data_IF_190853570617
#
_entry.id   IF_190853570617
#
_cell.length_a   1.000
_cell.length_b   1.000
_cell.length_c   1.000
_cell.angle_alpha   90.00
_cell.angle_beta   90.00
_cell.angle_gamma   90.00
#
_symmetry.space_group_name_H-M   'P 1'
#
loop_
_entity.id
_entity.type
_entity.pdbx_description
1 polymer ?
#
# COMPACT_ATOMS: atom_id res chain seq x y z
N UNK A 1 18.38 29.51 3.07
CA UNK A 1 16.98 28.42 2.74
C UNK A 1 17.97 26.78 2.80
N UNK A 2 17.66 26.07 3.76
CA UNK A 2 18.73 24.74 3.94
C UNK A 2 18.81 24.41 2.38
N UNK A 3 19.98 24.27 2.32
CA UNK A 3 20.21 23.38 0.41
C UNK A 3 20.09 22.55 0.49
N UNK A 4 19.13 21.25 1.21
CA UNK A 4 19.14 19.90 1.85
C UNK A 4 19.03 19.17 0.34
N UNK A 5 19.93 18.42 -0.07
CA UNK A 5 20.06 17.65 -1.42
C UNK A 5 18.55 16.90 -1.68
N UNK A 6 17.79 17.19 -2.75
CA UNK A 6 16.64 16.37 -2.90
C UNK A 6 17.17 14.86 -3.22
N UNK A 7 16.63 13.95 -2.74
CA UNK A 7 16.88 12.50 -3.16
C UNK A 7 15.77 11.52 -3.16
N UNK A 8 15.53 10.54 -3.97
CA UNK A 8 14.57 9.59 -4.00
C UNK A 8 14.43 9.16 -2.77
N UNK A 9 13.13 8.74 -1.94
CA UNK A 9 13.00 8.40 -0.71
C UNK A 9 11.48 7.13 -1.39
N UNK A 10 11.60 6.22 -0.93
CA UNK A 10 10.82 4.86 -1.02
C UNK A 10 9.87 4.74 0.50
N UNK A 11 8.32 4.80 0.26
CA UNK A 11 7.69 4.65 1.11
C UNK A 11 7.01 2.80 1.10
N UNK A 12 7.25 1.94 1.69
CA UNK A 12 6.50 0.38 1.49
C UNK A 12 5.56 -0.08 2.22
N UNK A 13 4.55 -0.17 1.71
CA UNK A 13 3.45 -0.83 2.34
C UNK A 13 3.31 -2.34 2.07
N UNK A 14 3.08 -2.95 3.02
CA UNK A 14 2.61 -4.61 3.07
C UNK A 14 1.65 -4.83 2.91
N UNK A 15 0.71 -5.35 2.58
CA UNK A 15 -0.62 -5.88 2.73
C UNK A 15 -0.93 -7.06 2.29
N UNK A 16 -1.79 -8.06 3.27
CA UNK A 16 -2.45 -9.02 3.40
C UNK A 16 -3.73 -9.28 2.64
N UNK A 17 -3.32 -9.63 1.27
CA UNK A 17 -4.69 -9.30 0.02
C UNK A 17 -4.51 -9.99 -1.02
N UNK A 18 -6.04 -10.14 -1.91
CA UNK A 18 -5.45 -10.59 -2.95
C UNK A 18 -4.74 -9.64 -3.90
N UNK A 19 -4.50 -10.67 -5.19
CA UNK A 19 -3.90 -9.44 -6.46
C UNK A 19 -4.51 -7.97 -6.82
N UNK A 20 -6.19 -8.43 -6.77
CA UNK A 20 -7.59 -7.46 -7.28
C UNK A 20 -7.07 -6.45 -5.70
N UNK A 21 -7.19 -6.91 -4.82
CA UNK A 21 -7.29 -6.39 -3.72
C UNK A 21 -6.34 -5.18 -4.04
N UNK A 22 -5.06 -5.72 -4.17
CA UNK A 22 -3.95 -4.84 -3.38
C UNK A 22 -3.92 -3.87 -5.04
N UNK A 23 -3.98 -3.96 -5.89
CA UNK A 23 -4.53 -3.39 -7.30
C UNK A 23 -5.70 -2.14 -6.61
N UNK A 24 -6.45 -2.45 -5.83
CA UNK A 24 -7.40 -1.52 -5.94
C UNK A 24 -7.05 -0.29 -4.53
N UNK A 25 -5.80 -1.04 -3.83
CA UNK A 25 -5.36 -0.14 -2.97
C UNK A 25 -4.35 0.50 -3.70
N UNK A 26 -3.61 0.28 -4.83
CA UNK A 26 -2.57 1.03 -5.90
C UNK A 26 -3.62 2.11 -6.03
N UNK A 27 -4.73 1.70 -6.90
CA UNK A 27 -5.50 3.11 -6.96
C UNK A 27 -5.83 4.41 -6.19
N UNK A 28 -6.27 3.56 -4.94
CA UNK A 28 -6.81 4.74 -4.16
C UNK A 28 -5.30 5.18 -4.01
N UNK A 29 -4.25 5.10 -3.22
CA UNK A 29 -3.39 5.51 -3.23
C UNK A 29 -3.36 6.69 -4.23
N UNK A 30 -2.91 5.85 -5.57
CA UNK A 30 -2.97 7.27 -6.69
C UNK A 30 -3.84 7.94 -6.89
N UNK A 31 -5.11 7.66 -6.72
CA UNK A 31 -6.39 8.81 -6.28
C UNK A 31 -6.28 9.56 -5.51
N UNK A 32 -5.28 9.15 -4.28
CA UNK A 32 -5.68 10.29 -2.87
C UNK A 32 -4.34 11.29 -2.96
N UNK A 33 -3.02 10.66 -3.96
CA UNK A 33 -2.09 11.66 -3.68
C UNK A 33 -2.09 12.07 -5.27
N UNK A 34 -2.89 12.18 -6.05
CA UNK A 34 -3.12 13.15 -7.33
C UNK A 34 -3.37 14.13 -7.00
N UNK A 35 -3.30 15.27 -7.12
CA UNK A 35 -4.21 17.04 -6.71
C UNK A 35 -5.15 17.11 -7.63
N UNK A 36 -5.05 16.58 -8.79
CA UNK A 36 -6.19 16.30 -9.98
C UNK A 36 -6.42 15.22 -10.33
N UNK A 37 -7.50 14.10 -10.62
CA UNK A 37 -7.18 12.78 -11.22
C UNK A 37 -7.98 13.19 -12.48
N UNK A 38 -8.38 14.77 -13.02
CA UNK A 38 -8.62 14.61 -14.51
C UNK A 38 -7.86 15.13 -15.34
N UNK A 39 -6.58 15.27 -15.18
CA UNK A 39 -5.17 15.37 -15.62
C UNK A 39 -4.87 14.75 -16.93
N UNK A 40 -4.13 15.68 -17.93
CA UNK A 40 -3.92 14.46 -18.85
C UNK A 40 -2.76 13.76 -18.70
N UNK A 41 -2.13 12.48 -18.69
CA UNK A 41 -0.91 11.74 -18.41
C UNK A 41 0.40 12.43 -18.69
N UNK A 42 1.29 11.98 -18.52
CA UNK A 42 1.41 11.94 -17.18
C UNK A 42 1.75 13.05 -16.23
N UNK A 43 1.37 12.61 -14.71
CA UNK A 43 1.27 12.90 -13.55
C UNK A 43 2.02 13.56 -13.15
N UNK A 44 2.14 15.53 -13.14
CA UNK A 44 3.15 16.44 -13.36
C UNK A 44 4.09 16.63 -11.83
N UNK A 45 3.06 15.39 -10.90
CA UNK A 45 4.06 15.16 -9.36
C UNK A 45 4.87 14.38 -9.96
N UNK A 46 6.21 14.67 -9.47
CA UNK A 46 7.27 13.59 -9.41
C UNK A 46 7.80 12.31 -8.50
N UNK A 47 6.33 11.74 -8.31
CA UNK A 47 6.32 10.29 -7.83
C UNK A 47 5.89 9.65 -8.21
N UNK A 48 6.29 8.01 -8.32
CA UNK A 48 5.20 6.82 -8.99
C UNK A 48 4.87 5.82 -7.63
N UNK A 49 4.20 5.32 -7.84
CA UNK A 49 3.71 3.91 -7.54
C UNK A 49 3.98 2.68 -8.36
N UNK A 50 4.39 1.55 -7.68
CA UNK A 50 4.34 0.04 -8.20
C UNK A 50 3.56 -1.07 -7.42
N UNK A 51 2.86 -1.70 -7.90
CA UNK A 51 2.89 -3.19 -7.10
C UNK A 51 3.72 -4.36 -7.27
N UNK A 52 4.48 -4.19 -6.29
CA UNK A 52 5.14 -5.48 -6.14
C UNK A 52 4.50 -6.92 -5.89
N UNK A 53 4.73 -7.64 -6.89
CA UNK A 53 4.42 -9.19 -6.58
C UNK A 53 5.76 -9.68 -5.43
N UNK A 54 4.87 -11.29 -5.06
CA UNK A 54 6.22 -11.84 -4.17
C UNK A 54 7.34 -12.28 -5.06
N UNK A 55 8.82 -11.81 -5.36
CA UNK A 55 9.99 -12.20 -6.32
C UNK A 55 11.03 -13.11 -5.39
N UNK A 56 10.94 -12.97 -3.89
CA UNK A 56 11.71 -14.10 -3.14
C UNK A 56 11.73 -13.32 -1.64
N UNK A 57 11.04 -14.39 -0.50
CA UNK A 57 10.98 -13.29 1.10
C UNK A 57 12.30 -13.51 1.89
N UNK A 58 12.95 -12.25 1.08
CA UNK A 58 13.64 -11.78 2.14
C UNK A 58 12.64 -10.87 3.13
N UNK A 59 11.84 -10.36 2.30
CA UNK A 59 10.34 -9.54 3.01
C UNK A 59 9.02 -9.86 3.45
N UNK A 60 9.24 -11.31 3.82
CA UNK A 60 8.08 -11.70 4.35
C UNK A 60 8.49 -11.72 5.63
N UNK A 61 9.60 -11.57 6.30
CA UNK A 61 10.33 -11.28 7.93
C UNK A 61 9.19 -9.93 8.26
N UNK A 62 9.22 -8.74 7.28
CA UNK A 62 8.34 -7.93 7.32
C UNK A 62 7.31 -7.45 7.73
N UNK A 63 6.19 -8.47 7.37
CA UNK A 63 5.21 -7.91 7.26
C UNK A 63 4.43 -9.31 7.45
N UNK A 64 5.29 -10.21 8.10
CA UNK A 64 4.48 -11.26 8.96
C UNK A 64 3.41 -11.28 9.71
N UNK A 65 3.50 -10.45 10.57
CA UNK A 65 2.55 -10.17 11.35
C UNK A 65 1.45 -9.64 10.90
N UNK A 66 1.00 -9.46 9.32
CA UNK A 66 -0.08 -8.98 8.82
C UNK A 66 -1.06 -10.12 8.90
N UNK A 67 -0.68 -11.34 8.48
CA UNK A 67 -1.39 -12.84 8.70
C UNK A 67 -1.70 -13.20 10.05
N UNK A 68 -1.44 -12.63 10.81
CA UNK A 68 -1.46 -13.11 12.34
C UNK A 68 -2.74 -11.59 12.40
N UNK A 69 -2.48 -10.46 12.35
CA UNK A 69 -3.40 -9.32 12.69
C UNK A 69 -5.11 -9.67 11.77
N UNK A 70 -4.74 -10.27 10.39
CA UNK A 70 -6.01 -10.58 9.69
C UNK A 70 -6.68 -11.89 10.42
N UNK A 71 -6.02 -12.86 11.08
CA UNK A 71 -6.94 -13.93 12.04
C UNK A 71 -7.41 -13.20 12.78
N UNK A 72 -6.85 -12.37 13.61
CA UNK A 72 -6.91 -11.89 14.78
C UNK A 72 -8.50 -10.82 14.17
N UNK A 73 -8.43 -10.35 13.38
CA UNK A 73 -9.57 -9.41 13.05
C UNK A 73 -10.80 -9.85 12.61
N UNK A 74 -10.53 -11.27 12.33
CA UNK A 74 -11.75 -12.04 11.43
C UNK A 74 -12.18 -12.76 12.64
N UNK A 75 -11.24 -13.65 13.42
CA UNK A 75 -12.41 -13.97 14.97
C UNK A 75 -12.99 -12.76 15.57
N UNK A 76 -12.69 -11.35 15.66
CA UNK A 76 -13.22 -10.51 16.33
C UNK A 76 -14.64 -10.37 15.52
N UNK A 77 -14.55 -10.07 14.30
CA UNK A 77 -16.24 -10.03 13.23
C UNK A 77 -16.61 -11.21 13.64
N UNK A 78 -16.41 -12.30 13.15
CA UNK A 78 -17.05 -13.50 13.88
C UNK A 78 -18.14 -13.12 14.56
N UNK A 79 -17.06 -13.13 16.09
CA UNK A 79 -17.71 -13.10 17.50
C UNK A 79 -18.70 -11.86 17.77
N UNK A 80 -18.49 -10.51 17.47
CA UNK A 80 -19.02 -9.72 17.67
C UNK A 80 -20.76 -9.50 17.00
N UNK A 81 -20.59 -10.15 15.61
CA UNK A 81 -21.88 -10.81 15.04
C UNK A 81 -22.63 -11.65 15.62
N UNK A 82 -22.22 -12.53 16.70
CA UNK A 82 -23.18 -13.35 17.49
C UNK A 82 -24.27 -12.79 19.13
N UNK A 83 -23.67 -11.65 18.99
CA UNK A 83 -24.02 -11.23 19.98
C UNK A 83 -25.31 -10.12 19.51
#
# INVERSE_FOLDING_TARGET
MDDAQRQVWEIRLGVYATEEQARHVVDQVTALLCPDPDHRPPCPIPWSVALLGDPELEEGELYADLIEQYRIEQYRIEHDREE
#
